data_IF_656718502227
#
_entry.id   IF_656718502227
#
_cell.length_a   1.000
_cell.length_b   1.000
_cell.length_c   1.000
_cell.angle_alpha   90.00
_cell.angle_beta   90.00
_cell.angle_gamma   90.00
#
_symmetry.space_group_name_H-M   'P 1'
#
loop_
_entity.id
_entity.type
_entity.pdbx_description
1 polymer ?
#
# COMPACT_ATOMS: atom_id res chain seq x y z
N UNK A 1 0.78 -15.62 -1.11
CA UNK A 1 1.44 -15.69 -1.84
C UNK A 1 0.23 -15.71 -3.26
N UNK A 2 1.42 -14.43 -3.71
CA UNK A 2 0.16 -14.42 -4.97
C UNK A 2 0.67 -14.79 -6.03
N UNK A 3 -0.47 -15.34 -7.25
CA UNK A 3 -0.27 -16.27 -8.44
C UNK A 3 0.54 -15.02 -9.44
N UNK A 4 1.46 -15.29 -9.69
CA UNK A 4 1.98 -14.92 -11.32
C UNK A 4 0.67 -14.06 -12.05
N UNK A 5 -0.28 -13.76 -12.20
CA UNK A 5 -1.62 -13.38 -13.01
C UNK A 5 -1.80 -12.66 -11.90
N UNK A 6 -2.33 -12.46 -10.36
CA UNK A 6 -2.44 -11.41 -9.45
C UNK A 6 -1.38 -10.50 -9.56
N UNK A 7 -0.02 -10.74 -9.32
CA UNK A 7 1.00 -9.98 -9.16
C UNK A 7 1.35 -9.14 -10.78
N UNK A 8 1.00 -9.36 -11.94
CA UNK A 8 0.54 -8.67 -12.77
C UNK A 8 -0.76 -8.13 -12.48
N UNK A 9 -1.57 -8.00 -12.15
CA UNK A 9 -3.01 -7.37 -11.93
C UNK A 9 -2.53 -6.32 -11.66
N UNK A 10 -2.21 -6.47 -10.10
CA UNK A 10 -1.58 -5.17 -9.09
C UNK A 10 -0.36 -4.41 -9.81
N UNK A 11 0.72 -4.86 -10.46
CA UNK A 11 1.31 -4.09 -11.01
C UNK A 11 0.93 -3.42 -12.16
N UNK A 12 -0.34 -3.90 -13.05
CA UNK A 12 -0.85 -2.75 -13.74
C UNK A 12 -1.48 -2.01 -13.67
N UNK A 13 -1.96 -1.88 -11.92
CA UNK A 13 -2.92 -0.70 -11.49
C UNK A 13 -2.15 -0.38 -10.01
N UNK A 14 -1.15 -0.41 -10.12
CA UNK A 14 0.29 0.12 -9.04
C UNK A 14 0.47 1.42 -9.41
N UNK A 15 -0.11 2.50 -8.22
CA UNK A 15 -0.07 3.88 -8.54
C UNK A 15 1.11 4.35 -7.08
N UNK A 16 1.34 3.52 -6.08
CA UNK A 16 1.80 3.86 -5.07
C UNK A 16 3.14 2.91 -5.27
N UNK A 17 4.80 3.68 -4.46
CA UNK A 17 5.49 2.54 -4.18
C UNK A 17 5.22 1.68 -3.94
N UNK A 18 4.20 1.31 -2.92
CA UNK A 18 4.07 0.14 -1.97
C UNK A 18 3.16 -0.56 -2.53
N UNK A 19 2.56 -0.34 -3.57
CA UNK A 19 1.50 -1.53 -4.97
C UNK A 19 3.17 -2.15 -5.52
N UNK A 20 4.34 -2.22 -5.44
CA UNK A 20 5.32 -2.71 -6.23
C UNK A 20 5.79 -4.24 -5.14
N UNK A 21 5.02 -5.06 -5.42
CA UNK A 21 5.21 -6.67 -5.11
C UNK A 21 6.67 -6.26 -4.51
N UNK A 22 6.99 -6.75 -5.66
CA UNK A 22 8.93 -7.05 -5.67
C UNK A 22 9.17 -6.21 -4.63
N UNK A 23 9.56 -5.23 -4.71
CA UNK A 23 9.86 -3.97 -4.14
C UNK A 23 9.13 -3.99 -2.70
N UNK A 24 8.49 -4.43 -2.34
CA UNK A 24 7.81 -4.63 -0.65
C UNK A 24 8.02 -5.92 0.25
N UNK A 25 8.16 -6.80 -1.02
CA UNK A 25 8.47 -8.15 -0.21
C UNK A 25 10.14 -8.25 -0.33
N UNK A 26 10.72 -7.77 -0.88
CA UNK A 26 12.09 -7.38 -0.72
C UNK A 26 12.34 -6.20 0.63
N UNK A 27 11.96 -5.32 0.78
CA UNK A 27 12.12 -4.33 1.87
C UNK A 27 11.37 -5.09 2.85
N UNK A 28 10.54 -5.39 3.18
CA UNK A 28 9.72 -5.74 4.09
C UNK A 28 9.87 -7.20 4.61
N UNK A 29 10.53 -8.19 3.64
CA UNK A 29 10.73 -9.32 4.50
C UNK A 29 9.54 -10.66 4.64
N UNK A 30 8.54 -9.80 3.92
CA UNK A 30 7.08 -10.39 3.91
C UNK A 30 6.58 -11.07 2.76
N UNK A 31 5.54 -11.44 2.84
CA UNK A 31 4.72 -12.52 1.33
C UNK A 31 3.48 -11.85 1.60
N UNK A 32 3.49 -11.22 -0.57
CA UNK A 32 2.16 -10.67 -0.55
C UNK A 32 0.72 -11.65 -1.00
N UNK A 33 -0.20 -11.01 -0.99
CA UNK A 33 -1.54 -11.49 -0.85
C UNK A 33 -1.85 -10.29 -0.90
N UNK A 34 -3.87 -10.71 -1.77
CA UNK A 34 -4.58 -9.92 -2.31
C UNK A 34 -6.11 -10.09 -1.56
N UNK A 35 -6.40 -8.97 -0.89
CA UNK A 35 -7.67 -9.14 -0.52
C UNK A 35 -9.15 -8.07 -0.65
N UNK A 36 -9.32 -8.63 -2.01
CA UNK A 36 -10.62 -7.65 -1.88
C UNK A 36 -10.54 -6.22 -2.91
N UNK A 37 -9.29 -6.20 -3.80
CA UNK A 37 -8.80 -5.41 -4.70
C UNK A 37 -8.16 -4.82 -3.57
N UNK A 38 -7.29 -4.98 -2.35
CA UNK A 38 -5.77 -4.41 -1.13
C UNK A 38 -4.85 -5.47 -1.32
N UNK A 39 -3.54 -4.81 -1.62
CA UNK A 39 -2.74 -5.47 -1.27
C UNK A 39 -2.08 -5.36 0.29
N UNK A 40 -1.61 -6.61 0.68
CA UNK A 40 -1.75 -7.02 1.85
C UNK A 40 0.09 -7.91 2.26
N UNK A 41 0.79 -7.63 2.86
CA UNK A 41 2.13 -7.94 3.15
C UNK A 41 2.20 -8.65 4.79
N UNK A 42 2.41 -9.81 4.98
CA UNK A 42 2.06 -11.06 5.57
C UNK A 42 4.06 -11.13 6.07
N UNK A 43 3.92 -11.48 7.35
CA UNK A 43 5.29 -11.95 8.68
C UNK A 43 5.15 -12.48 9.14
N UNK A 44 5.79 -12.58 10.19
CA UNK A 44 6.27 -13.48 11.04
C UNK A 44 5.07 -12.64 12.14
N UNK A 45 3.75 -12.77 12.78
CA UNK A 45 3.15 -12.20 13.83
C UNK A 45 2.64 -10.79 13.37
N UNK A 46 3.38 -10.13 12.03
CA UNK A 46 2.41 -8.70 11.64
C UNK A 46 1.71 -8.87 9.98
N UNK A 47 1.39 -7.60 10.07
CA UNK A 47 0.81 -7.55 8.66
C UNK A 47 0.73 -6.33 8.48
N UNK A 48 1.61 -5.87 7.26
CA UNK A 48 1.03 -4.28 6.16
C UNK A 48 0.33 -4.14 5.07
N UNK A 49 -0.70 -3.85 6.07
CA UNK A 49 -2.27 -3.16 5.05
C UNK A 49 -1.64 -2.09 3.93
N UNK A 50 -2.40 -2.06 2.82
CA UNK A 50 -2.06 -1.14 2.06
C UNK A 50 -3.51 -0.53 1.82
N UNK A 51 -4.19 0.54 2.52
CA UNK A 51 -5.20 1.02 2.37
C UNK A 51 -5.34 2.06 1.21
N UNK A 52 -4.79 1.85 0.37
CA UNK A 52 -5.30 2.26 -1.43
C UNK A 52 -5.47 0.88 -2.20
N UNK A 53 -7.02 1.51 -2.10
CA UNK A 53 -7.69 0.11 -3.30
C UNK A 53 -6.74 0.19 -4.72
N UNK A 54 -6.54 -0.88 -5.39
CA UNK A 54 -5.84 -1.13 -6.70
C UNK A 54 -7.04 -0.90 -7.62
N UNK A 55 -8.24 -0.59 -7.47
CA UNK A 55 -9.68 -0.44 -8.50
C UNK A 55 -10.57 0.62 -7.79
N UNK A 56 -11.12 1.35 -8.57
CA UNK A 56 -11.83 2.44 -7.74
C UNK A 56 -11.55 3.83 -7.11
N UNK A 57 -12.26 4.08 -5.98
CA UNK A 57 -12.01 5.40 -5.06
C UNK A 57 -11.60 5.07 -3.92
N UNK A 58 -10.75 5.50 -3.16
CA UNK A 58 -10.85 5.70 -1.55
C UNK A 58 -11.97 5.75 -0.80
N UNK A 59 -12.22 4.96 0.23
CA UNK A 59 -13.20 4.28 0.30
C UNK A 59 -13.06 4.23 1.67
N UNK A 60 -13.42 5.06 3.14
CA UNK A 60 -12.94 4.58 4.58
C UNK A 60 -13.68 3.11 4.74
N UNK A 61 -15.01 3.17 4.67
CA UNK A 61 -15.69 2.50 5.00
C UNK A 61 -15.41 1.26 4.69
N UNK A 62 -15.11 0.88 3.42
CA UNK A 62 -14.51 -0.33 2.32
C UNK A 62 -13.32 -0.54 2.94
N UNK A 63 -11.99 -0.02 3.67
CA UNK A 63 -10.78 -0.07 3.81
C UNK A 63 -11.08 -0.56 5.14
N UNK A 64 -11.67 -0.15 6.14
CA UNK A 64 -12.44 -0.42 7.28
C UNK A 64 -12.90 -1.96 7.75
N UNK A 65 -13.35 -2.05 6.75
CA UNK A 65 -14.09 -3.44 6.48
C UNK A 65 -13.16 -4.56 6.28
N UNK A 66 -12.85 -4.48 5.34
CA UNK A 66 -11.52 -5.04 4.62
C UNK A 66 -10.15 -5.24 5.47
N UNK A 67 -10.06 -3.95 6.24
CA UNK A 67 -8.70 -4.57 7.05
C UNK A 67 -9.11 -5.36 7.86
N UNK A 68 -10.92 -5.42 8.99
CA UNK A 68 -11.28 -6.00 10.16
C UNK A 68 -11.27 -7.16 9.67
N UNK A 69 -11.32 -7.59 8.59
CA UNK A 69 -11.95 -9.11 7.84
C UNK A 69 -10.27 -9.41 7.82
N UNK A 70 -9.10 -8.80 7.04
CA UNK A 70 -7.64 -9.00 6.72
C UNK A 70 -7.26 -8.99 9.09
N UNK A 71 -7.29 -8.55 9.59
CA UNK A 71 -7.39 -8.85 10.38
C UNK A 71 -7.59 -10.02 11.50
N UNK A 72 -8.60 -10.46 11.60
CA UNK A 72 -9.88 -11.48 11.34
C UNK A 72 -8.95 -13.08 10.59
N UNK A 73 -8.62 -12.32 10.02
CA UNK A 73 -8.16 -14.07 8.64
C UNK A 73 -6.86 -14.10 9.39
N UNK A 74 -5.70 -13.49 9.55
CA UNK A 74 -4.63 -13.39 10.12
C UNK A 74 -4.12 -13.27 11.27
N UNK A 75 -4.72 -12.81 11.99
CA UNK A 75 -4.79 -12.69 13.56
C UNK A 75 -3.26 -11.68 14.09
N UNK A 76 -2.93 -10.93 13.24
CA UNK A 76 -1.40 -10.32 13.65
C UNK A 76 -1.06 -9.71 14.64
N UNK A 77 -0.24 -10.00 15.65
CA UNK A 77 0.41 -9.13 16.39
C UNK A 77 0.51 -8.02 16.68
N UNK A 78 1.07 -7.03 15.03
CA UNK A 78 1.42 -5.95 14.57
C UNK A 78 0.48 -5.87 13.45
N UNK A 79 0.24 -4.47 13.48
CA UNK A 79 -0.04 -3.83 12.32
C UNK A 79 0.31 -2.39 11.38
N UNK A 80 0.86 -2.41 10.33
CA UNK A 80 1.33 -1.52 9.69
C UNK A 80 0.14 -0.53 9.01
N UNK A 81 -0.19 0.36 9.22
CA UNK A 81 -1.38 0.25 8.19
C UNK A 81 -1.09 1.45 7.22
N UNK A 82 -1.22 1.50 6.12
CA UNK A 82 -1.28 2.70 5.09
C UNK A 82 -2.23 3.22 4.52
N UNK A 83 -2.78 4.61 4.76
CA UNK A 83 -3.56 4.65 4.09
C UNK A 83 -3.82 6.51 4.48
N UNK A 84 -5.26 7.19 3.91
CA UNK A 84 -5.25 8.78 3.79
C UNK A 84 -5.70 8.85 5.22
N UNK A 85 -6.57 7.68 5.54
CA UNK A 85 -7.46 7.85 7.47
C UNK A 85 -6.69 6.63 8.11
N UNK A 86 -6.71 7.14 9.08
CA UNK A 86 -6.05 5.59 10.36
C UNK A 86 -7.41 5.57 10.92
N UNK A 87 -8.11 3.95 10.58
CA UNK A 87 -9.28 3.33 10.59
C UNK A 87 -9.70 3.63 12.07
N UNK A 88 -10.77 3.65 12.68
CA UNK A 88 -11.26 3.66 13.99
C UNK A 88 -10.98 2.69 15.19
N UNK A 89 -10.83 1.56 14.88
CA UNK A 89 -10.72 0.20 15.69
C UNK A 89 -9.43 0.24 16.17
N UNK A 90 -8.12 0.85 14.98
CA UNK A 90 -7.11 0.87 15.27
C UNK A 90 -6.35 2.21 16.01
N UNK A 91 -7.34 2.91 16.14
CA UNK A 91 -6.67 4.38 16.76
C UNK A 91 -6.22 4.21 17.78
N UNK A 92 -6.85 2.98 19.00
CA UNK A 92 -6.38 3.34 20.15
C UNK A 92 -5.42 2.26 20.32
N UNK A 93 -5.14 1.47 19.61
CA UNK A 93 -3.74 0.87 19.47
C UNK A 93 -2.49 1.28 18.61
N UNK A 94 -2.82 2.38 17.87
CA UNK A 94 -1.69 2.68 17.33
C UNK A 94 -0.86 3.81 18.49
N UNK A 95 0.42 2.94 18.41
CA UNK A 95 1.59 3.25 19.05
C UNK A 95 2.31 4.10 18.35
N UNK A 96 2.53 4.41 16.98
CA UNK A 96 2.94 5.47 16.22
C UNK A 96 2.25 5.42 15.51
N UNK A 97 2.85 6.58 14.73
CA UNK A 97 2.31 7.95 13.86
C UNK A 97 3.42 9.04 12.49
N UNK A 98 3.29 8.39 11.51
CA UNK A 98 4.04 9.05 10.44
C UNK A 98 3.09 9.44 9.67
N UNK A 99 3.17 11.01 8.56
CA UNK A 99 2.90 11.09 7.82
C UNK A 99 3.79 11.58 6.23
N UNK A 100 3.76 10.96 5.06
CA UNK A 100 4.29 10.78 4.09
C UNK A 100 3.16 11.72 2.96
N UNK A 101 3.73 12.21 1.75
CA UNK A 101 3.79 12.89 0.85
C UNK A 101 3.80 12.29 -0.37
N UNK A 102 2.34 11.90 -1.31
CA UNK A 102 3.00 10.96 -2.42
C UNK A 102 2.74 11.95 -3.89
N UNK A 103 3.63 12.02 -4.34
CA UNK A 103 3.83 12.83 -5.44
C UNK A 103 3.75 11.81 -7.01
N UNK A 104 2.47 12.07 -7.75
CA UNK A 104 2.32 11.73 -8.90
C UNK A 104 3.13 12.66 -10.05
N UNK A 105 3.74 12.11 -11.16
CA UNK A 105 4.96 12.28 -11.81
C UNK A 105 3.49 11.74 -13.28
N UNK A 106 2.58 12.85 -13.58
CA UNK A 106 2.37 12.37 -15.28
C UNK A 106 3.27 12.77 -16.14
N UNK A 107 3.37 11.10 -16.58
CA UNK A 107 4.48 11.11 -18.13
C UNK A 107 4.27 11.37 -19.20
N UNK A 108 3.81 12.85 -19.66
CA UNK A 108 2.94 13.18 -20.93
C UNK A 108 3.55 12.41 -22.09
N UNK A 109 2.15 12.31 -22.69
CA UNK A 109 2.34 11.45 -23.72
C UNK A 109 3.26 11.41 -25.30
N UNK A 110 3.89 12.70 -24.98
CA UNK A 110 5.23 12.84 -26.12
C UNK A 110 6.16 13.74 -25.39
N UNK A 111 7.18 13.42 -24.83
CA UNK A 111 8.32 13.91 -23.90
C UNK A 111 8.84 14.88 -24.33
N UNK A 112 7.95 15.97 -24.96
CA UNK A 112 8.21 17.55 -24.93
C UNK A 112 8.28 17.83 -23.28
N UNK A 113 7.29 17.41 -22.69
CA UNK A 113 7.33 18.19 -21.20
C UNK A 113 8.82 18.31 -20.61
N UNK A 114 9.50 19.36 -20.55
CA UNK A 114 10.81 19.04 -20.45
C UNK A 114 10.98 19.24 -18.27
N UNK A 115 10.81 17.65 -18.18
CA UNK A 115 11.00 17.60 -16.26
C UNK A 115 12.31 18.51 -15.91
N UNK A 116 11.67 19.38 -15.07
CA UNK A 116 12.55 20.03 -14.27
C UNK A 116 12.46 19.00 -12.73
N UNK A 117 13.42 18.38 -12.32
CA UNK A 117 13.56 17.60 -11.22
C UNK A 117 13.38 19.07 -10.03
N UNK A 118 12.99 19.05 -8.83
CA UNK A 118 12.65 20.05 -7.46
C UNK A 118 14.34 20.05 -7.38
N UNK A 119 14.69 20.38 -7.78
CA UNK A 119 16.53 20.83 -7.14
C UNK A 119 17.04 19.55 -6.70
N UNK A 120 18.54 19.21 -7.14
CA UNK A 120 19.77 18.64 -6.79
C UNK A 120 19.72 18.01 -5.40
N UNK A 121 19.54 16.82 -5.33
CA UNK A 121 19.77 16.31 -3.68
C UNK A 121 21.10 16.71 -3.56
N UNK A 122 21.68 17.71 -2.59
CA UNK A 122 23.21 18.34 -1.92
C UNK A 122 23.32 16.92 -1.43
N UNK A 123 24.20 16.83 -2.09
CA UNK A 123 25.54 15.07 -1.90
C UNK A 123 26.56 16.04 -0.36
#
# INVERSE_FOLDING_TARGET
MLSSQEESWVLDRAYLPEHVVPLMEGLSGGEACLLEGFLIFLGKGWMIFVGFPLEGSYDAVEVERVLQEAHRRFSPIRVWFLGPQLPEFLEKSCQDRESDQYFRLELGANGQGQWSPPGRLRQ
#
